data_IF_057303603825
#
_entry.id   IF_057303603825
#
_cell.length_a   1.000
_cell.length_b   1.000
_cell.length_c   1.000
_cell.angle_alpha   90.00
_cell.angle_beta   90.00
_cell.angle_gamma   90.00
#
_symmetry.space_group_name_H-M   'P 1'
#
loop_
_entity.id
_entity.type
_entity.pdbx_description
1 polymer ?
#
# COMPACT_ATOMS: atom_id res chain seq x y z
N UNK A 1 -12.67 8.73 2.98
CA UNK A 1 -12.24 8.19 2.02
C UNK A 1 -10.92 7.21 2.57
N UNK A 2 -11.03 5.76 2.49
CA UNK A 2 -10.36 5.00 3.18
C UNK A 2 -9.35 4.32 2.13
N UNK A 3 -8.18 5.79 2.28
CA UNK A 3 -6.43 5.33 1.51
C UNK A 3 -5.95 4.08 1.57
N UNK A 4 -5.92 3.38 2.61
CA UNK A 4 -5.42 1.93 2.75
C UNK A 4 -6.85 0.80 2.13
N UNK A 5 -7.67 0.81 2.27
CA UNK A 5 -8.22 -0.13 1.49
C UNK A 5 -8.24 0.21 -0.43
N UNK A 6 -8.46 1.47 -0.84
CA UNK A 6 -8.09 1.67 -2.26
C UNK A 6 -6.62 1.41 -2.46
N UNK A 7 -5.57 1.73 -2.03
CA UNK A 7 -4.12 1.38 -2.14
C UNK A 7 -4.32 0.08 -1.97
N UNK A 8 -4.08 -0.78 -1.18
CA UNK A 8 -4.49 -2.16 -1.13
C UNK A 8 -4.84 -2.38 -2.75
N UNK A 9 -5.79 -2.47 -2.80
CA UNK A 9 -6.74 -3.09 -3.78
C UNK A 9 -5.93 -2.26 -5.11
N UNK A 10 -5.39 -1.55 -5.15
CA UNK A 10 -4.58 -1.44 -6.42
C UNK A 10 -3.75 -1.94 -6.47
N UNK A 11 -2.56 -2.20 -5.05
CA UNK A 11 -1.94 -2.87 -5.05
C UNK A 11 -1.70 -4.41 -5.54
N UNK A 12 -2.76 -5.08 -5.19
CA UNK A 12 -3.01 -6.52 -5.01
C UNK A 12 -3.40 -6.45 -6.64
N UNK A 13 -3.37 -5.48 -7.54
CA UNK A 13 -3.90 -5.22 -8.80
C UNK A 13 -2.81 -5.16 -9.77
N UNK A 14 -2.03 -5.32 -9.48
CA UNK A 14 -0.02 -4.92 -9.61
C UNK A 14 -0.42 -3.28 -10.28
N UNK A 15 -0.99 -2.67 -9.59
CA UNK A 15 -1.29 -1.20 -10.28
C UNK A 15 -0.08 -0.24 -9.64
N UNK A 16 0.25 -0.70 -7.96
CA UNK A 16 1.21 0.11 -7.41
C UNK A 16 2.64 -1.14 -7.50
N UNK A 17 3.54 -0.41 -7.47
CA UNK A 17 4.86 -0.94 -6.91
C UNK A 17 4.81 -0.62 -5.62
N UNK A 18 5.78 -1.37 -4.54
CA UNK A 18 6.33 -1.02 -3.24
C UNK A 18 6.59 0.23 -2.88
N UNK A 19 7.64 1.07 -3.69
CA UNK A 19 7.50 2.22 -3.79
C UNK A 19 6.92 3.42 -4.11
N UNK A 20 5.67 2.98 -4.89
CA UNK A 20 4.78 3.84 -5.08
C UNK A 20 3.85 3.96 -3.86
N UNK A 21 3.55 2.73 -3.19
CA UNK A 21 3.04 2.49 -1.72
C UNK A 21 3.96 3.44 -0.82
N UNK A 22 4.91 3.80 -0.84
CA UNK A 22 5.99 3.89 0.13
C UNK A 22 5.80 5.84 -0.34
N UNK A 23 5.41 6.28 -1.11
CA UNK A 23 4.81 7.51 -1.40
C UNK A 23 3.84 7.77 -1.07
N UNK A 24 2.67 6.95 -0.57
CA UNK A 24 1.18 7.65 0.25
C UNK A 24 1.74 7.72 1.56
N UNK A 25 2.74 6.90 2.01
CA UNK A 25 3.48 7.65 3.63
C UNK A 25 3.84 8.49 3.75
N UNK A 26 4.61 9.48 2.84
CA UNK A 26 4.82 10.64 2.40
C UNK A 26 4.34 11.60 2.20
N UNK A 27 2.71 11.13 1.53
CA UNK A 27 1.88 12.16 1.37
C UNK A 27 0.95 11.77 2.78
N UNK A 28 1.11 11.13 3.78
CA UNK A 28 0.08 11.00 4.55
C UNK A 28 -1.36 10.60 4.47
N UNK A 29 -1.43 9.70 3.66
CA UNK A 29 -2.36 8.75 3.21
C UNK A 29 -2.93 7.73 3.92
N UNK A 30 -1.65 7.40 4.18
CA UNK A 30 -1.26 5.89 5.48
C UNK A 30 -0.21 5.62 5.80
N UNK A 31 -0.35 5.05 7.04
CA UNK A 31 0.67 5.36 7.95
C UNK A 31 1.76 4.07 7.17
N UNK A 32 3.37 4.41 7.94
CA UNK A 32 4.00 3.43 7.82
C UNK A 32 3.70 2.25 7.77
N UNK A 33 3.22 1.52 9.28
CA UNK A 33 2.68 0.29 9.66
C UNK A 33 1.62 -0.56 8.23
N UNK A 34 0.68 0.53 7.90
CA UNK A 34 0.01 -0.21 7.15
C UNK A 34 0.36 -0.01 5.32
N UNK A 35 1.81 0.59 5.20
CA UNK A 35 2.56 0.37 4.12
C UNK A 35 2.89 -1.02 3.99
N UNK A 36 3.70 -1.29 5.28
CA UNK A 36 4.42 -2.38 5.36
C UNK A 36 3.01 -3.42 5.39
N UNK A 37 2.50 -3.56 6.04
CA UNK A 37 0.77 -4.54 5.60
C UNK A 37 0.72 -4.84 4.41
N UNK A 38 0.34 -3.67 3.68
CA UNK A 38 0.12 -3.71 2.01
C UNK A 38 1.00 -4.54 1.29
N UNK A 39 2.31 -4.21 1.32
CA UNK A 39 3.83 -4.72 0.72
C UNK A 39 3.85 -6.17 1.20
N UNK A 40 4.47 -6.29 2.45
CA UNK A 40 4.27 -7.75 2.97
C UNK A 40 3.15 -8.62 2.44
N UNK A 41 2.19 -8.22 2.95
CA UNK A 41 1.22 -9.06 1.67
C UNK A 41 0.81 -9.90 0.93
N UNK A 42 2.09 -9.81 0.34
CA UNK A 42 2.71 -9.98 -1.03
C UNK A 42 3.13 -11.81 -0.88
N UNK A 43 4.27 -12.21 0.36
CA UNK A 43 5.27 -12.76 0.22
C UNK A 43 3.82 -14.09 0.91
N UNK A 44 2.66 -14.50 1.03
CA UNK A 44 2.12 -15.51 0.94
C UNK A 44 1.66 -16.61 0.10
N UNK A 45 1.70 -16.31 -0.98
CA UNK A 45 1.25 -16.99 -1.97
C UNK A 45 2.41 -17.64 -3.13
#
# INVERSE_FOLDING_TARGET
MDWYATIKRYYDLSCYTPAQVQRFVTLGKITQEQADTIIGAESAA
#
